data_IF_670915946571
#
_entry.id   IF_670915946571
#
_cell.length_a   1.000
_cell.length_b   1.000
_cell.length_c   1.000
_cell.angle_alpha   90.00
_cell.angle_beta   90.00
_cell.angle_gamma   90.00
#
_symmetry.space_group_name_H-M   'P 1'
#
loop_
_entity.id
_entity.type
_entity.pdbx_description
1 polymer ?
#
# COMPACT_ATOMS: atom_id res chain seq x y z
N UNK A 1 -29.94 -15.02 -14.92
CA UNK A 1 -29.08 -14.86 -14.16
C UNK A 1 -28.54 -13.62 -14.39
N UNK A 2 -28.56 -12.20 -13.01
CA UNK A 2 -28.05 -11.40 -13.58
C UNK A 2 -26.28 -11.11 -13.34
N UNK A 3 -25.54 -10.59 -14.53
CA UNK A 3 -23.89 -10.57 -14.69
C UNK A 3 -23.58 -9.83 -13.80
N UNK A 4 -22.28 -10.21 -13.32
CA UNK A 4 -21.50 -9.45 -12.26
C UNK A 4 -20.58 -9.65 -12.58
N UNK A 5 -19.35 -8.63 -12.04
CA UNK A 5 -17.99 -8.54 -11.95
C UNK A 5 -17.35 -8.29 -10.24
N UNK A 6 -16.60 -8.79 -10.42
CA UNK A 6 -15.59 -8.31 -8.83
C UNK A 6 -14.51 -8.14 -8.83
N UNK A 7 -13.93 -7.69 -7.52
CA UNK A 7 -12.81 -7.10 -7.58
C UNK A 7 -11.79 -7.88 -6.10
N UNK A 8 -10.96 -7.92 -6.11
CA UNK A 8 -9.85 -8.37 -4.97
C UNK A 8 -8.87 -7.89 -4.60
N UNK A 9 -8.78 -7.52 -3.44
CA UNK A 9 -7.63 -6.89 -2.97
C UNK A 9 -7.20 -7.95 -1.76
N UNK A 10 -6.05 -8.77 -2.08
CA UNK A 10 -5.67 -9.86 -1.56
C UNK A 10 -4.05 -9.59 -0.59
N UNK A 11 -4.17 -8.84 0.63
CA UNK A 11 -3.20 -8.69 1.19
C UNK A 11 -2.83 -9.44 2.27
N UNK A 12 -1.70 -9.10 3.46
CA UNK A 12 -1.36 -10.06 3.70
C UNK A 12 -1.80 -10.43 5.50
N UNK A 13 -3.02 -9.07 5.51
CA UNK A 13 -3.44 -9.86 6.44
C UNK A 13 -5.27 -9.82 6.32
N UNK A 14 -5.89 -9.29 5.50
CA UNK A 14 -7.22 -8.76 5.09
C UNK A 14 -6.81 -9.57 3.62
N UNK A 15 -8.00 -9.94 3.32
CA UNK A 15 -8.69 -9.53 1.48
C UNK A 15 -9.74 -9.09 1.57
N UNK A 16 -9.72 -8.05 0.61
CA UNK A 16 -11.61 -7.30 0.39
C UNK A 16 -11.75 -7.67 -0.85
N UNK A 17 -12.86 -8.38 -0.87
CA UNK A 17 -13.73 -8.59 -2.09
C UNK A 17 -15.39 -7.39 -2.43
N UNK A 18 -15.01 -7.25 -3.76
CA UNK A 18 -16.51 -5.89 -4.06
C UNK A 18 -16.78 -7.09 -5.11
N UNK A 19 -18.42 -7.30 -4.83
CA UNK A 19 -19.34 -7.66 -5.95
C UNK A 19 -20.47 -6.25 -6.67
N UNK A 20 -19.93 -6.00 -8.09
CA UNK A 20 -20.60 -5.26 -8.58
C UNK A 20 -21.54 -5.62 -9.94
N UNK A 21 -22.88 -5.27 -10.05
CA UNK A 21 -23.48 -5.15 -11.54
C UNK A 21 -22.26 -4.56 -12.55
N UNK A 22 -22.83 -4.70 -13.80
CA UNK A 22 -22.20 -4.29 -15.10
C UNK A 22 -22.75 -2.70 -15.07
N UNK A 23 -23.79 -2.49 -14.80
CA UNK A 23 -23.53 -1.01 -14.87
C UNK A 23 -23.69 -0.19 -13.47
N UNK A 24 -22.53 -0.79 -12.10
CA UNK A 24 -21.94 -0.27 -11.22
C UNK A 24 -22.72 -0.40 -9.75
N UNK A 25 -23.57 -0.43 -9.91
CA UNK A 25 -24.42 -1.22 -8.96
C UNK A 25 -23.85 -1.71 -7.58
N UNK A 26 -22.82 -1.28 -6.67
CA UNK A 26 -22.49 -2.06 -5.78
C UNK A 26 -23.47 -3.40 -4.96
N UNK A 27 -23.15 -4.84 -5.04
CA UNK A 27 -23.83 -5.19 -4.44
C UNK A 27 -23.14 -5.82 -2.72
N UNK A 28 -22.03 -5.56 -2.93
CA UNK A 28 -21.24 -6.59 -1.80
C UNK A 28 -20.05 -6.18 -1.90
N UNK A 29 -19.38 -5.47 -0.61
CA UNK A 29 -17.99 -5.23 0.21
C UNK A 29 -17.86 -6.31 1.29
N UNK A 30 -16.96 -6.97 1.08
CA UNK A 30 -16.56 -8.26 1.91
C UNK A 30 -15.28 -8.07 2.53
N UNK A 31 -15.23 -8.43 3.90
CA UNK A 31 -13.95 -8.46 4.43
C UNK A 31 -13.62 -10.06 4.55
N UNK A 32 -12.20 -10.77 4.38
CA UNK A 32 -12.10 -11.98 4.87
C UNK A 32 -10.61 -11.71 5.81
N UNK A 33 -10.49 -12.22 6.83
CA UNK A 33 -9.61 -13.16 7.08
C UNK A 33 -8.14 -13.57 6.18
N UNK A 34 -7.09 -13.13 6.15
CA UNK A 34 -5.71 -13.73 5.30
C UNK A 34 -4.84 -14.27 5.73
N UNK A 35 -5.24 -14.81 6.75
CA UNK A 35 -3.53 -15.39 7.75
C UNK A 35 -3.62 -16.91 7.07
N UNK A 36 -4.01 -17.11 6.03
CA UNK A 36 -3.95 -18.67 5.46
C UNK A 36 -3.38 -17.93 4.04
N UNK A 37 -3.18 -16.80 3.12
CA UNK A 37 -2.98 -16.27 1.79
C UNK A 37 -2.11 -16.52 1.70
N UNK A 38 -1.15 -17.28 0.79
CA UNK A 38 -0.34 -17.38 0.19
C UNK A 38 -0.76 -16.98 -1.73
N UNK A 39 0.53 -16.28 -2.16
CA UNK A 39 0.30 -16.65 -3.91
C UNK A 39 1.11 -18.36 -4.49
N UNK A 40 1.64 -18.64 -3.83
CA UNK A 40 2.49 -20.02 -4.19
C UNK A 40 1.88 -21.07 -3.24
N UNK A 41 1.35 -22.16 -3.38
CA UNK A 41 1.36 -22.52 -4.63
C UNK A 41 0.30 -22.13 -5.71
N UNK A 42 0.55 -21.97 -7.21
CA UNK A 42 -0.65 -20.89 -7.66
C UNK A 42 -2.08 -21.83 -7.86
N UNK A 43 -1.97 -23.18 -7.80
CA UNK A 43 -3.63 -24.01 -7.64
C UNK A 43 -3.80 -24.21 -6.09
N UNK A 44 -3.38 -24.12 -4.97
CA UNK A 44 -3.68 -23.60 -3.60
C UNK A 44 -4.04 -22.10 -3.76
N UNK A 45 -3.12 -21.08 -4.15
CA UNK A 45 -3.77 -19.96 -4.32
C UNK A 45 -4.97 -19.56 -5.12
N UNK A 46 -5.50 -20.21 -5.98
CA UNK A 46 -6.58 -20.06 -7.06
C UNK A 46 -7.33 -20.53 -6.27
N UNK A 47 -7.31 -21.91 -5.53
CA UNK A 47 -8.64 -22.43 -4.46
C UNK A 47 -9.12 -21.64 -3.88
N UNK A 48 -8.46 -21.28 -3.21
CA UNK A 48 -8.43 -19.95 -1.98
C UNK A 48 -8.88 -18.76 -2.08
N UNK A 49 -8.68 -18.12 -3.26
CA UNK A 49 -9.20 -16.86 -3.85
C UNK A 49 -10.81 -16.68 -4.72
N UNK A 50 -11.13 -17.98 -5.33
CA UNK A 50 -11.87 -19.11 -5.85
C UNK A 50 -13.35 -18.54 -4.21
N UNK A 51 -13.14 -19.79 -3.57
CA UNK A 51 -13.80 -20.23 -2.41
C UNK A 51 -14.51 -18.59 -1.97
N UNK A 52 -13.57 -17.40 -1.96
CA UNK A 52 -13.79 -16.32 -1.19
C UNK A 52 -15.12 -15.78 -2.25
N UNK A 53 -14.47 -16.16 -3.33
CA UNK A 53 -15.42 -15.35 -4.33
C UNK A 53 -16.90 -15.95 -4.07
N UNK A 54 -16.85 -17.29 -4.32
CA UNK A 54 -18.13 -18.03 -4.15
C UNK A 54 -19.01 -17.59 -3.04
N UNK A 55 -18.23 -17.50 -1.81
CA UNK A 55 -18.93 -16.84 -0.28
C UNK A 55 -19.21 -15.07 -0.81
N UNK A 56 -18.86 -14.56 -1.58
CA UNK A 56 -19.28 -13.15 -1.92
C UNK A 56 -20.53 -12.94 -2.90
N UNK A 57 -20.41 -13.38 -3.89
CA UNK A 57 -21.36 -13.25 -4.84
C UNK A 57 -22.47 -13.69 -4.79
N UNK A 58 -23.57 -13.12 -4.29
CA UNK A 58 -24.67 -13.19 -3.99
C UNK A 58 -25.87 -14.31 -4.96
N UNK A 59 -26.70 -15.16 -4.22
CA UNK A 59 -27.42 -15.80 -5.16
C UNK A 59 -28.00 -15.41 -6.25
N UNK A 60 -28.35 -16.02 -7.35
CA UNK A 60 -28.99 -15.14 -8.37
C UNK A 60 -27.86 -14.58 -9.64
N UNK A 61 -27.09 -14.53 -9.21
CA UNK A 61 -26.17 -13.68 -10.02
C UNK A 61 -24.72 -14.30 -10.33
N UNK A 62 -24.39 -14.22 -11.46
CA UNK A 62 -23.47 -14.72 -12.57
C UNK A 62 -22.03 -14.36 -12.59
N UNK A 63 -21.32 -14.75 -12.25
CA UNK A 63 -19.74 -13.93 -12.17
C UNK A 63 -19.37 -14.07 -13.96
N UNK A 64 -19.09 -13.10 -14.11
CA UNK A 64 -18.44 -12.84 -15.96
C UNK A 64 -17.09 -12.46 -15.66
N UNK A 65 -16.53 -11.96 -14.70
CA UNK A 65 -14.91 -11.75 -14.35
C UNK A 65 -14.55 -11.53 -13.15
N UNK A 66 -13.18 -11.51 -12.75
CA UNK A 66 -12.43 -10.90 -11.73
C UNK A 66 -11.11 -10.23 -11.62
N UNK A 67 -11.25 -8.67 -11.41
CA UNK A 67 -9.76 -8.19 -11.47
C UNK A 67 -9.42 -8.65 -9.34
N UNK A 68 -8.05 -9.18 -10.17
CA UNK A 68 -7.12 -9.67 -8.52
C UNK A 68 -5.91 -8.85 -8.56
N UNK A 69 -5.46 -8.08 -7.00
CA UNK A 69 -4.98 -7.59 -6.51
C UNK A 69 -4.40 -9.18 -5.36
N UNK A 70 -2.60 -9.33 -5.85
CA UNK A 70 -2.50 -10.55 -5.06
C UNK A 70 -1.29 -9.79 -4.51
N UNK A 71 -0.78 -9.83 -3.48
CA UNK A 71 0.21 -10.00 -2.55
C UNK A 71 1.15 -10.67 -2.74
N UNK A 72 2.73 -10.82 -3.38
CA UNK A 72 3.26 -12.05 -3.33
C UNK A 72 3.24 -12.15 -5.12
N UNK A 73 2.32 -11.87 -5.88
CA UNK A 73 2.11 -11.81 -7.04
C UNK A 73 3.07 -10.37 -7.70
N UNK A 74 4.20 -10.54 -7.81
CA UNK A 74 5.92 -9.42 -8.19
C UNK A 74 6.30 -9.93 -9.48
N UNK A 75 6.21 -10.85 -10.14
CA UNK A 75 6.09 -11.05 -11.67
C UNK A 75 4.70 -11.34 -12.60
N UNK A 76 5.06 -10.51 -13.56
CA UNK A 76 3.96 -10.80 -14.81
C UNK A 76 3.65 -12.66 -15.38
N UNK A 77 5.16 -13.18 -15.13
CA UNK A 77 4.97 -14.74 -14.86
C UNK A 77 3.93 -15.48 -13.70
N UNK A 78 4.15 -14.85 -12.56
CA UNK A 78 3.30 -15.40 -11.79
C UNK A 78 1.78 -15.49 -11.87
N UNK A 79 1.50 -13.85 -11.98
CA UNK A 79 -0.09 -13.14 -12.32
C UNK A 79 -0.50 -14.06 -13.48
N UNK A 80 0.45 -14.76 -14.11
CA UNK A 80 -0.75 -15.07 -15.67
C UNK A 80 -0.29 -16.91 -15.24
N UNK A 81 0.55 -17.21 -14.42
CA UNK A 81 -0.22 -18.46 -13.81
C UNK A 81 -1.38 -18.91 -12.98
N UNK A 82 -1.58 -17.51 -12.07
CA UNK A 82 -2.62 -17.85 -11.37
C UNK A 82 -3.82 -17.29 -12.26
N UNK A 83 -3.80 -16.24 -13.23
CA UNK A 83 -5.08 -16.57 -13.93
C UNK A 83 -5.29 -17.90 -14.46
N UNK A 84 -4.07 -18.41 -15.13
CA UNK A 84 -4.49 -19.69 -15.93
C UNK A 84 -4.77 -20.78 -14.76
N UNK A 85 -4.51 -21.02 -13.91
CA UNK A 85 -5.03 -21.86 -12.63
C UNK A 85 -6.76 -21.59 -12.26
N UNK A 86 -6.87 -20.22 -12.23
CA UNK A 86 -8.10 -19.62 -12.48
C UNK A 86 -8.80 -20.19 -13.20
N UNK A 87 -8.70 -19.96 -14.31
CA UNK A 87 -9.54 -20.43 -15.72
C UNK A 87 -9.46 -22.25 -15.92
N UNK A 88 -9.07 -23.05 -15.27
CA UNK A 88 -9.21 -24.28 -15.24
C UNK A 88 -10.02 -24.11 -13.88
N UNK A 89 -10.38 -23.45 -13.46
CA UNK A 89 -11.57 -23.26 -11.99
C UNK A 89 -13.09 -22.84 -13.08
N UNK A 90 -12.78 -22.22 -14.25
CA UNK A 90 -13.96 -21.82 -14.78
C UNK A 90 -14.04 -20.21 -14.48
N UNK A 91 -13.36 -19.69 -13.76
CA UNK A 91 -13.13 -18.60 -13.64
C UNK A 91 -12.38 -17.26 -14.36
N UNK A 92 -12.76 -16.24 -15.21
CA UNK A 92 -12.24 -15.04 -15.71
C UNK A 92 -11.55 -14.57 -15.02
N UNK A 93 -9.99 -14.39 -14.94
CA UNK A 93 -9.46 -13.27 -14.27
C UNK A 93 -8.42 -12.41 -14.51
N UNK A 94 -8.20 -11.01 -14.45
CA UNK A 94 -6.88 -10.50 -14.11
C UNK A 94 -6.26 -10.43 -13.09
N UNK A 95 -5.44 -10.75 -13.08
CA UNK A 95 -4.17 -11.03 -11.75
C UNK A 95 -3.14 -9.80 -11.79
N UNK A 96 -2.85 -9.05 -10.99
CA UNK A 96 -1.74 -7.75 -10.91
C UNK A 96 -1.40 -8.21 -9.68
N UNK A 97 -0.37 -7.28 -9.08
CA UNK A 97 0.39 -6.98 -7.51
C UNK A 97 -0.93 -6.57 -6.74
N UNK A 98 -1.01 -6.24 -5.48
CA UNK A 98 -1.93 -5.83 -4.86
C UNK A 98 -2.31 -4.11 -5.10
N UNK A 99 -0.49 -3.71 -5.03
CA UNK A 99 -0.67 -2.41 -5.30
C UNK A 99 -0.78 -1.61 -6.46
N UNK A 100 -0.92 -2.60 -7.85
CA UNK A 100 -1.09 -2.38 -8.77
C UNK A 100 -2.82 -1.90 -9.25
N UNK A 101 -3.61 -2.19 -7.94
CA UNK A 101 -4.88 -2.13 -7.90
C UNK A 101 -5.20 0.02 -7.75
N UNK A 102 -4.02 0.26 -7.42
CA UNK A 102 -4.82 1.85 -6.95
C UNK A 102 -4.85 2.67 -8.10
N UNK A 103 -4.22 2.27 -9.27
CA UNK A 103 -4.13 3.30 -10.58
C UNK A 103 -5.86 3.15 -10.80
N UNK A 104 -5.82 1.79 -11.50
CA UNK A 104 -7.85 1.42 -11.94
C UNK A 104 -8.69 1.79 -10.54
N UNK A 105 -8.17 1.96 -9.35
CA UNK A 105 -8.94 2.41 -8.01
C UNK A 105 -9.63 3.80 -8.35
N UNK A 106 -8.72 4.45 -8.87
CA UNK A 106 -8.66 5.74 -9.18
C UNK A 106 -9.23 6.48 -10.17
N UNK A 107 -10.32 5.47 -10.98
CA UNK A 107 -10.48 5.28 -12.23
C UNK A 107 -9.37 6.10 -13.79
N UNK A 108 -8.36 5.21 -13.90
CA UNK A 108 -7.38 5.74 -14.51
C UNK A 108 -6.80 4.52 -15.05
N UNK A 109 -6.23 4.69 -16.17
CA UNK A 109 -5.58 3.73 -17.39
C UNK A 109 -4.40 3.31 -16.66
N UNK A 110 -3.25 4.34 -16.35
CA UNK A 110 -1.88 4.53 -16.86
C UNK A 110 -1.73 5.74 -15.81
N UNK A 111 -0.84 5.60 -14.72
CA UNK A 111 0.19 6.68 -14.07
C UNK A 111 0.54 5.66 -12.75
N UNK A 112 0.97 6.64 -11.27
CA UNK A 112 2.19 5.50 -10.69
C UNK A 112 0.95 5.78 -9.34
N UNK A 113 0.99 4.52 -8.61
CA UNK A 113 0.45 4.27 -7.03
C UNK A 113 1.71 4.42 -6.42
N UNK A 114 1.43 5.04 -5.21
CA UNK A 114 2.40 4.77 -3.96
C UNK A 114 1.49 4.36 -2.94
N UNK A 115 1.94 3.64 -1.59
CA UNK A 115 1.61 3.38 -0.90
C UNK A 115 2.01 3.75 0.51
N UNK A 116 1.84 4.47 1.56
CA UNK A 116 2.67 4.47 2.61
C UNK A 116 1.30 4.14 4.02
N UNK A 117 1.71 2.83 4.08
CA UNK A 117 0.95 2.26 5.37
C UNK A 117 1.81 1.42 6.35
N UNK A 118 1.59 0.56 6.18
CA UNK A 118 2.62 -0.30 7.64
C UNK A 118 4.09 -0.43 6.70
N UNK A 119 4.36 -0.63 4.90
CA UNK A 119 5.14 -0.70 4.51
C UNK A 119 5.12 0.71 3.53
N UNK A 120 6.12 0.85 2.67
CA UNK A 120 6.21 1.70 1.48
C UNK A 120 6.31 0.85 -0.46
N UNK A 121 5.62 1.01 -1.12
CA UNK A 121 5.92 0.84 -2.17
C UNK A 121 5.34 1.65 -3.38
N UNK A 122 6.19 2.10 -4.45
CA UNK A 122 5.60 2.49 -5.24
C UNK A 122 5.18 1.37 -6.76
N UNK A 123 4.33 1.65 -7.85
CA UNK A 123 3.84 0.66 -8.20
C UNK A 123 3.82 2.00 -9.94
N UNK A 124 4.34 1.27 -10.95
CA UNK A 124 3.55 1.51 -12.51
C UNK A 124 4.01 0.62 -13.47
N UNK A 125 3.38 1.11 -14.58
CA UNK A 125 3.82 0.32 -15.90
C UNK A 125 4.43 1.33 -16.72
N UNK A 126 5.42 0.71 -17.70
CA UNK A 126 6.14 1.20 -18.77
C UNK A 126 5.25 1.22 -19.90
N UNK A 127 5.73 1.95 -21.29
CA UNK A 127 4.73 1.78 -22.17
C UNK A 127 4.37 0.91 -23.24
N UNK A 128 5.01 0.09 -22.57
CA UNK A 128 4.65 -1.44 -23.55
C UNK A 128 3.60 -2.21 -22.52
N UNK A 129 3.32 -1.90 -21.38
CA UNK A 129 2.32 -2.22 -20.17
C UNK A 129 3.53 -3.16 -18.91
N UNK A 130 4.24 -2.94 -19.39
CA UNK A 130 5.28 -4.09 -17.99
C UNK A 130 5.50 -3.18 -16.76
N UNK A 131 4.72 -4.20 -15.61
CA UNK A 131 4.98 -4.03 -14.61
C UNK A 131 6.47 -3.13 -14.20
N UNK A 132 6.18 -1.76 -12.83
CA UNK A 132 7.61 -1.55 -12.50
C UNK A 132 6.89 -1.41 -11.15
N UNK A 133 8.08 -1.61 -10.45
CA UNK A 133 7.93 -1.23 -8.78
C UNK A 133 8.91 -0.65 -8.13
N UNK A 134 8.83 -0.13 -7.14
CA UNK A 134 10.28 0.56 -6.20
C UNK A 134 9.78 0.58 -5.10
N UNK A 135 10.49 0.50 -4.17
CA UNK A 135 10.51 0.05 -2.41
C UNK A 135 9.66 -1.26 -2.24
N UNK A 136 9.10 -1.54 -1.37
CA UNK A 136 8.55 -3.03 -0.93
C UNK A 136 9.48 -3.78 -0.34
N UNK A 137 10.68 -3.57 0.20
CA UNK A 137 11.67 -4.51 0.23
C UNK A 137 11.45 -4.98 1.62
N UNK A 138 10.46 -4.32 2.49
CA UNK A 138 10.47 -4.83 4.04
C UNK A 138 10.99 -3.57 4.59
N UNK A 139 10.22 -3.35 5.77
CA UNK A 139 11.12 -2.32 7.05
C UNK A 139 12.26 -2.39 7.34
N UNK A 140 12.95 -2.97 7.20
CA UNK A 140 14.42 -3.72 8.09
C UNK A 140 15.14 -3.25 6.85
N UNK A 141 15.40 -3.35 5.77
CA UNK A 141 16.69 -2.90 4.34
C UNK A 141 15.59 -1.39 3.54
N UNK A 142 14.12 -1.42 4.22
CA UNK A 142 14.14 -0.46 2.91
C UNK A 142 12.41 0.55 3.84
N UNK A 143 11.56 0.52 3.14
CA UNK A 143 9.70 0.97 3.84
C UNK A 143 10.11 2.47 4.79
N UNK A 144 11.07 2.97 4.53
CA UNK A 144 11.71 4.21 5.35
C UNK A 144 10.10 5.24 6.02
N UNK A 145 9.45 5.60 4.63
CA UNK A 145 8.03 6.01 4.25
C UNK A 145 6.67 5.33 4.52
N UNK A 146 6.77 3.79 5.36
CA UNK A 146 6.02 3.02 6.11
C UNK A 146 5.83 3.19 7.45
N UNK A 147 4.95 3.38 8.31
CA UNK A 147 4.60 3.47 9.64
C UNK A 147 6.04 3.11 10.66
N UNK A 148 6.25 1.89 10.11
CA UNK A 148 7.51 0.98 10.92
C UNK A 148 9.00 2.21 10.61
N UNK A 149 9.06 2.31 9.35
CA UNK A 149 10.33 2.80 8.92
C UNK A 149 10.28 4.33 9.50
N UNK A 150 9.33 4.82 9.59
CA UNK A 150 9.14 6.07 10.43
C UNK A 150 9.76 6.21 11.67
N UNK A 151 8.74 4.89 12.29
CA UNK A 151 9.23 4.79 13.72
C UNK A 151 10.82 4.67 14.10
N UNK A 152 11.27 3.92 13.20
CA UNK A 152 12.94 3.84 12.95
C UNK A 152 13.67 4.74 12.66
N UNK A 153 13.18 5.06 11.53
CA UNK A 153 14.45 7.28 12.01
C UNK A 153 13.48 8.08 12.95
N UNK A 154 12.86 7.96 13.54
CA UNK A 154 12.46 8.96 14.32
C UNK A 154 12.96 8.67 15.72
N UNK A 155 13.39 6.95 15.73
CA UNK A 155 14.23 6.25 17.21
C UNK A 155 15.98 6.76 17.31
N UNK A 156 16.14 6.08 15.94
CA UNK A 156 17.54 6.81 15.42
C UNK A 156 17.88 8.02 15.51
N UNK A 157 17.14 9.19 15.28
CA UNK A 157 17.52 10.02 15.76
C UNK A 157 17.47 11.14 16.45
N UNK A 158 16.29 10.47 17.65
CA UNK A 158 15.67 10.74 19.18
C UNK A 158 17.27 10.11 19.61
N UNK A 159 17.84 8.97 19.92
CA UNK A 159 19.15 8.31 20.34
C UNK A 159 20.45 8.95 20.08
N UNK A 160 20.53 9.67 18.64
CA UNK A 160 21.63 10.07 17.87
C UNK A 160 21.97 11.25 19.07
N UNK A 161 20.10 12.31 18.83
CA UNK A 161 20.98 13.64 19.65
C UNK A 161 21.02 13.58 21.23
N UNK A 162 20.42 12.71 21.73
CA UNK A 162 20.48 11.99 23.18
C UNK A 162 21.82 11.97 23.15
N UNK A 163 22.65 11.23 22.68
CA UNK A 163 24.60 10.70 22.84
C UNK A 163 25.19 11.91 22.07
N UNK A 164 24.22 12.64 21.44
CA UNK A 164 25.43 13.79 21.57
C UNK A 164 24.99 15.10 22.14
N UNK A 165 23.95 14.89 23.71
CA UNK A 165 24.19 15.55 24.88
C UNK A 165 22.94 16.69 24.45
N UNK A 166 22.39 16.71 23.43
CA UNK A 166 21.35 18.37 23.12
C UNK A 166 20.57 17.80 23.68
N UNK A 167 19.64 19.37 24.36
CA UNK A 167 18.24 18.84 24.99
C UNK A 167 17.45 17.97 24.03
N UNK A 168 16.43 17.65 24.64
CA UNK A 168 15.50 16.61 24.00
C UNK A 168 14.72 17.99 23.76
N UNK A 169 13.99 17.67 22.25
CA UNK A 169 12.84 18.77 21.79
C UNK A 169 11.48 18.62 21.63
N UNK A 170 11.42 17.24 22.60
CA UNK A 170 10.01 17.05 22.59
C UNK A 170 10.05 15.20 21.53
N UNK A 171 11.21 14.95 20.87
CA UNK A 171 10.39 13.88 19.92
C UNK A 171 10.61 12.40 20.91
N UNK A 172 12.30 12.41 21.62
CA UNK A 172 12.57 11.61 22.80
C UNK A 172 11.22 11.06 23.43
N UNK A 173 10.92 11.80 24.34
CA UNK A 173 9.85 12.17 25.44
C UNK A 173 8.73 11.39 24.75
N UNK A 174 7.96 11.97 23.57
CA UNK A 174 7.32 11.47 22.62
C UNK A 174 7.32 9.94 22.03
N UNK A 175 8.43 9.39 21.98
CA UNK A 175 8.84 8.06 21.82
C UNK A 175 8.79 7.08 23.29
N UNK A 176 9.51 8.12 24.39
CA UNK A 176 9.36 7.26 25.41
C UNK A 176 7.86 7.05 25.70
N UNK A 177 6.89 8.00 25.78
CA UNK A 177 5.35 7.71 26.07
C UNK A 177 4.94 6.81 25.23
N UNK A 178 5.25 6.62 23.49
CA UNK A 178 4.45 5.99 22.90
C UNK A 178 4.98 4.36 23.34
N UNK A 179 5.82 4.16 23.72
CA UNK A 179 6.32 2.42 24.23
C UNK A 179 6.05 2.09 25.50
N UNK A 180 5.68 3.50 26.19
CA UNK A 180 5.47 3.72 27.72
C UNK A 180 7.10 2.47 28.19
N UNK A 181 7.77 3.43 28.09
CA UNK A 181 9.21 2.94 28.69
C UNK A 181 9.91 4.14 29.31
N UNK A 182 10.77 4.43 30.25
CA UNK A 182 11.10 5.08 31.29
C UNK A 182 12.53 6.01 30.84
N UNK A 183 13.11 5.88 29.70
CA UNK A 183 14.56 6.24 29.24
C UNK A 183 14.86 6.23 27.81
N UNK A 184 16.00 6.65 27.66
CA UNK A 184 16.57 5.96 25.90
C UNK A 184 16.93 4.46 25.95
N UNK A 185 18.02 4.11 27.43
CA UNK A 185 18.30 2.78 27.34
C UNK A 185 16.93 1.95 27.01
N UNK A 186 16.15 1.90 27.99
CA UNK A 186 15.06 1.11 28.12
C UNK A 186 13.89 1.42 26.42
N UNK A 187 14.04 2.37 25.72
CA UNK A 187 13.23 2.43 24.27
C UNK A 187 14.31 1.45 23.37
N UNK A 188 15.76 1.74 23.43
CA UNK A 188 16.40 0.94 23.04
C UNK A 188 15.97 -0.12 22.95
N UNK A 189 15.95 -0.90 24.08
CA UNK A 189 16.12 -2.19 24.58
C UNK A 189 14.94 -2.84 24.23
N UNK A 190 13.42 -1.81 24.08
CA UNK A 190 11.74 -2.08 23.52
C UNK A 190 11.73 -2.25 22.24
N UNK A 191 12.69 -1.99 21.78
CA UNK A 191 12.78 -1.70 19.97
C UNK A 191 13.41 -2.68 19.60
N UNK A 192 14.40 -3.40 20.01
CA UNK A 192 15.33 -4.44 19.69
C UNK A 192 14.61 -5.71 20.05
N UNK A 193 14.10 -5.53 21.14
CA UNK A 193 13.38 -7.10 21.76
C UNK A 193 12.38 -7.64 20.87
N UNK A 194 11.32 -6.92 20.49
CA UNK A 194 9.86 -6.72 19.47
C UNK A 194 10.93 -5.90 18.34
N UNK A 195 11.74 -6.31 17.53
CA UNK A 195 12.04 -5.85 16.48
C UNK A 195 11.03 -6.52 15.05
N UNK A 196 9.97 -6.22 15.28
CA UNK A 196 8.53 -6.21 13.66
C UNK A 196 8.48 -4.91 13.65
N UNK A 197 7.86 -4.90 12.21
CA UNK A 197 6.61 -4.16 11.64
C UNK A 197 5.46 -4.05 12.78
N UNK A 198 4.60 -4.61 13.11
CA UNK A 198 3.16 -4.82 13.74
C UNK A 198 3.41 -4.05 15.38
N UNK A 199 5.03 -4.42 15.82
CA UNK A 199 5.02 -3.86 17.26
C UNK A 199 5.63 -2.45 16.91
N UNK A 200 6.04 -2.42 15.84
CA UNK A 200 6.77 -0.84 15.75
C UNK A 200 5.79 0.16 14.86
N UNK A 201 5.10 -0.22 13.79
CA UNK A 201 4.26 0.86 13.09
C UNK A 201 3.13 1.70 14.11
N UNK A 202 2.36 1.07 14.98
CA UNK A 202 1.63 1.61 15.77
C UNK A 202 2.06 2.94 16.36
N UNK A 203 3.10 3.11 16.34
CA UNK A 203 3.82 4.42 17.01
C UNK A 203 3.78 5.38 16.55
N UNK A 204 3.92 4.73 15.18
CA UNK A 204 4.09 6.20 14.18
C UNK A 204 3.07 7.85 14.34
N UNK A 205 1.92 7.39 14.80
CA UNK A 205 1.36 8.75 15.45
C UNK A 205 2.25 9.96 16.31
N UNK A 206 3.03 9.28 17.25
CA UNK A 206 3.71 9.79 18.56
C UNK A 206 4.78 10.38 17.68
N UNK A 207 5.87 10.33 16.27
CA UNK A 207 6.24 11.25 15.68
C UNK A 207 5.56 12.55 15.14
N UNK A 208 4.59 12.16 14.61
CA UNK A 208 4.08 13.44 14.00
C UNK A 208 2.83 14.10 15.02
N UNK A 209 2.50 13.65 16.28
CA UNK A 209 2.41 14.40 17.46
C UNK A 209 3.48 15.34 17.96
N UNK A 210 4.48 15.10 17.74
CA UNK A 210 6.03 15.58 18.08
C UNK A 210 6.26 16.62 16.89
N UNK A 211 5.48 16.53 15.81
CA UNK A 211 5.95 17.51 14.80
C UNK A 211 4.97 18.87 15.05
N UNK A 212 3.49 18.34 15.46
CA UNK A 212 2.48 19.44 15.89
C UNK A 212 3.01 20.42 17.26
N UNK A 213 3.68 19.08 17.91
CA UNK A 213 4.21 20.32 19.63
C UNK A 213 5.63 20.77 19.28
N UNK A 214 5.71 20.75 18.19
CA UNK A 214 7.04 21.37 17.82
C UNK A 214 8.50 21.26 17.66
N UNK A 215 8.53 19.97 17.80
CA UNK A 215 10.06 19.63 17.17
C UNK A 215 10.56 19.38 16.27
N UNK A 216 11.57 19.71 15.88
CA UNK A 216 11.99 20.17 15.07
C UNK A 216 12.79 18.81 14.27
N UNK A 217 13.46 18.43 15.27
CA UNK A 217 13.82 17.08 14.75
C UNK A 217 12.91 15.87 14.40
N UNK A 218 11.71 15.87 14.74
CA UNK A 218 10.49 15.23 14.20
C UNK A 218 10.10 15.46 12.98
N UNK A 219 10.11 17.07 12.92
CA UNK A 219 10.17 17.69 11.59
C UNK A 219 11.00 17.42 10.25
N UNK A 220 12.33 16.67 10.87
CA UNK A 220 13.32 16.39 9.72
C UNK A 220 12.85 14.71 9.13
N UNK A 221 12.83 14.14 10.46
CA UNK A 221 12.31 12.79 10.55
C UNK A 221 11.07 12.48 9.35
N UNK A 222 10.11 13.49 9.43
CA UNK A 222 9.03 13.00 8.47
C UNK A 222 9.35 13.87 6.93
N UNK A 223 10.08 14.23 7.03
CA UNK A 223 10.89 15.29 6.01
C UNK A 223 11.59 14.51 4.76
N UNK A 224 12.18 13.73 5.80
CA UNK A 224 13.13 12.63 5.27
C UNK A 224 12.27 11.02 5.06
N UNK A 225 11.23 10.88 5.37
CA UNK A 225 10.02 9.97 5.12
C UNK A 225 9.46 10.24 4.05
N UNK A 226 9.03 11.68 3.69
CA UNK A 226 8.27 11.92 2.44
C UNK A 226 9.56 12.33 1.45
N UNK A 227 10.96 12.72 1.42
CA UNK A 227 11.77 12.33 0.59
C UNK A 227 12.30 10.61 -0.21
N UNK A 228 12.11 10.21 1.20
CA UNK A 228 11.99 8.67 0.63
C UNK A 228 10.83 7.92 -0.49
N UNK A 229 9.12 8.35 0.24
CA UNK A 229 8.38 8.68 -0.76
C UNK A 229 8.23 8.68 -2.15
N UNK A 230 9.09 10.02 -2.12
CA UNK A 230 8.83 10.76 -3.38
C UNK A 230 9.91 10.45 -4.51
N UNK A 231 11.22 9.39 -3.71
CA UNK A 231 12.12 9.04 -4.49
C UNK A 231 11.90 7.44 -5.22
N UNK A 232 10.41 6.78 -4.62
CA UNK A 232 9.52 6.04 -5.33
C UNK A 232 9.23 6.20 -6.60
N UNK A 233 8.63 7.42 -6.73
CA UNK A 233 7.73 7.87 -7.74
C UNK A 233 9.27 8.02 -9.00
N UNK A 234 10.28 8.44 -8.48
CA UNK A 234 11.43 9.18 -9.00
C UNK A 234 12.37 7.66 -9.77
N UNK A 235 12.48 7.00 -9.14
CA UNK A 235 12.41 5.32 -9.34
C UNK A 235 12.02 5.18 -10.54
N UNK A 236 10.44 5.06 -10.45
CA UNK A 236 9.80 4.86 -11.27
C UNK A 236 9.36 5.30 -12.27
N UNK A 237 9.62 6.67 -12.37
CA UNK A 237 9.60 7.84 -13.91
C UNK A 237 10.82 7.25 -14.59
N UNK A 238 12.16 7.44 -13.99
CA UNK A 238 13.11 6.88 -14.28
C UNK A 238 13.36 6.04 -15.13
N UNK A 239 12.79 5.00 -15.06
CA UNK A 239 12.22 3.54 -15.47
C UNK A 239 11.13 3.30 -16.85
N UNK A 240 10.89 4.55 -16.53
CA UNK A 240 9.41 4.65 -18.13
C UNK A 240 8.37 4.83 -17.68
N UNK A 241 7.99 4.78 -16.54
CA UNK A 241 6.53 4.62 -16.00
C UNK A 241 5.80 5.65 -17.14
N UNK A 242 4.51 5.69 -17.34
CA UNK A 242 3.71 6.28 -17.82
C UNK A 242 2.77 6.73 -16.89
N UNK A 243 2.11 7.90 -17.69
CA UNK A 243 1.02 8.57 -16.99
C UNK A 243 1.52 10.11 -16.16
N UNK A 244 0.25 10.80 -15.85
CA UNK A 244 0.58 12.29 -15.38
C UNK A 244 -0.02 12.24 -13.85
N UNK A 245 -0.92 11.13 -13.46
CA UNK A 245 -0.94 10.84 -12.07
C UNK A 245 -0.12 10.19 -10.93
N UNK A 246 -0.53 10.86 -10.30
CA UNK A 246 0.04 9.79 -8.54
C UNK A 246 -0.59 9.92 -8.06
N UNK A 247 -1.04 8.75 -7.64
CA UNK A 247 -2.39 8.22 -6.79
C UNK A 247 -1.76 7.70 -5.59
N UNK A 248 -2.01 8.15 -4.42
CA UNK A 248 -1.37 7.74 -2.86
C UNK A 248 -2.41 7.25 -2.01
N UNK A 249 -1.83 6.17 -1.51
CA UNK A 249 -2.79 5.83 -0.39
C UNK A 249 -1.81 4.95 0.61
N UNK A 250 -2.83 4.58 1.57
CA UNK A 250 -2.35 3.71 3.02
C UNK A 250 -2.09 4.75 4.06
N UNK A 251 -2.14 4.64 4.81
CA UNK A 251 -2.87 5.13 6.76
C UNK A 251 -2.04 6.29 6.67
N UNK A 252 -0.58 5.71 6.62
CA UNK A 252 0.05 6.97 7.09
C UNK A 252 0.31 8.34 6.45
N UNK A 253 0.10 8.45 5.15
CA UNK A 253 -0.05 9.63 4.26
C UNK A 253 -1.75 9.77 4.16
N UNK A 254 -2.45 9.10 4.04
CA UNK A 254 -4.00 9.50 4.09
C UNK A 254 -4.24 10.05 5.73
N UNK A 255 -3.61 9.83 6.60
CA UNK A 255 -4.10 10.08 7.83
C UNK A 255 -3.03 10.83 8.73
N UNK A 256 -2.62 11.73 7.93
CA UNK A 256 -1.24 12.85 7.98
C UNK A 256 -0.95 13.35 7.14
N UNK A 257 -1.55 15.03 7.35
CA UNK A 257 -2.08 15.82 6.39
C UNK A 257 -0.26 16.78 6.02
N UNK A 258 0.38 16.67 7.18
CA UNK A 258 2.10 17.37 6.72
C UNK A 258 2.74 16.62 6.19
N UNK A 259 2.84 15.02 6.57
CA UNK A 259 3.58 13.95 5.29
C UNK A 259 2.93 14.15 4.12
N UNK A 260 1.77 14.53 4.08
CA UNK A 260 0.81 14.60 2.51
C UNK A 260 1.59 15.40 1.83
N UNK A 261 1.53 17.05 2.61
CA UNK A 261 1.85 17.99 1.93
C UNK A 261 3.32 18.35 1.23
N UNK A 262 3.94 17.69 2.45
CA UNK A 262 5.66 17.52 2.16
C UNK A 262 6.01 16.75 1.19
N UNK A 263 5.41 15.48 1.00
CA UNK A 263 5.29 14.37 -0.35
C UNK A 263 4.88 15.26 -1.44
N UNK A 264 3.57 16.05 -1.04
CA UNK A 264 3.23 16.83 -3.05
C UNK A 264 4.13 17.82 -2.84
N UNK A 265 4.54 18.59 -2.55
CA UNK A 265 5.64 19.53 -2.27
C UNK A 265 6.96 19.19 -3.16
N UNK A 266 7.44 17.78 -2.59
CA UNK A 266 8.74 17.17 -3.41
C UNK A 266 8.02 16.80 -4.98
N UNK A 267 7.14 16.12 -5.11
CA UNK A 267 6.80 15.78 -6.30
C UNK A 267 6.51 17.26 -7.15
N UNK A 268 6.27 18.26 -6.63
CA UNK A 268 5.71 19.42 -7.33
C UNK A 268 7.16 20.13 -7.97
N UNK A 269 8.44 19.39 -7.23
CA UNK A 269 9.56 20.22 -7.32
C UNK A 269 9.90 19.35 -8.68
N UNK A 270 10.09 18.46 -8.66
CA UNK A 270 10.58 17.29 -9.07
C UNK A 270 9.98 16.99 -10.38
N UNK A 271 8.37 16.89 -10.22
CA UNK A 271 7.84 16.41 -11.58
C UNK A 271 6.99 17.50 -11.87
N UNK A 272 6.86 18.71 -11.79
CA UNK A 272 5.79 19.35 -12.00
C UNK A 272 4.79 19.07 -13.13
N UNK A 273 5.30 18.34 -14.10
CA UNK A 273 3.88 17.34 -14.87
C UNK A 273 2.80 16.53 -14.45
N UNK A 274 3.91 16.13 -13.14
CA UNK A 274 2.66 14.95 -12.49
C UNK A 274 1.60 15.64 -11.56
N UNK A 275 0.59 15.10 -11.24
CA UNK A 275 -0.60 15.36 -9.63
C UNK A 275 -0.54 14.31 -8.82
N UNK A 276 -0.48 14.78 -8.10
CA UNK A 276 -0.65 13.73 -6.87
C UNK A 276 -2.07 13.75 -6.58
N UNK A 277 -3.10 12.66 -6.03
CA UNK A 277 -4.35 12.16 -5.66
C UNK A 277 -4.00 11.42 -4.48
N UNK A 278 -4.84 12.09 -3.43
CA UNK A 278 -5.35 10.76 -2.62
C UNK A 278 -5.92 9.82 -2.82
N UNK A 279 -6.16 8.21 -3.17
CA UNK A 279 -7.21 7.60 -3.48
C UNK A 279 -8.40 7.68 -2.13
N UNK A 280 -9.63 7.94 -3.17
CA UNK A 280 -10.88 8.26 -2.29
C UNK A 280 -11.39 6.88 -1.65
N UNK A 281 -11.59 5.57 -2.86
CA UNK A 281 -11.43 4.83 -2.66
C UNK A 281 -10.89 3.46 -2.55
N UNK A 282 -11.21 2.30 -1.69
CA UNK A 282 -10.57 1.19 -1.34
C UNK A 282 -9.40 0.27 -2.66
N UNK A 283 -8.86 0.03 -2.68
CA UNK A 283 -7.75 -0.73 -3.85
C UNK A 283 -8.68 -1.81 -4.44
N UNK A 284 -9.57 -2.37 -3.71
CA UNK A 284 -10.35 -3.25 -4.27
C UNK A 284 -11.06 -3.11 -5.01
N UNK A 285 -11.43 -1.60 -5.69
CA UNK A 285 -12.06 -1.24 -6.19
C UNK A 285 -11.82 -0.83 -8.07
N UNK A 286 -10.31 -0.96 -7.91
CA UNK A 286 -9.20 -1.02 -8.84
C UNK A 286 -9.49 -2.33 -9.64
N UNK A 287 -9.40 -3.54 -8.78
CA UNK A 287 -10.01 -5.01 -9.24
C UNK A 287 -11.23 -5.13 -9.92
N UNK A 288 -12.45 -4.34 -9.66
CA UNK A 288 -13.40 -4.01 -10.38
C UNK A 288 -13.74 -3.43 -11.70
N UNK A 289 -12.60 -2.56 -11.51
CA UNK A 289 -12.27 -1.82 -13.12
C UNK A 289 -11.59 -2.34 -13.81
N UNK A 290 -10.37 -3.64 -13.44
CA UNK A 290 -10.00 -4.40 -13.84
C UNK A 290 -10.49 -5.41 -14.70
N UNK A 291 -11.45 -6.11 -13.82
CA UNK A 291 -12.77 -6.90 -14.33
C UNK A 291 -13.36 -6.39 -15.25
N UNK A 292 -13.86 -4.64 -15.32
CA UNK A 292 -14.75 -4.41 -16.38
C UNK A 292 -14.11 -4.99 -17.70
N UNK A 293 -12.84 -3.93 -17.53
CA UNK A 293 -12.32 -3.63 -19.03
C UNK A 293 -11.61 -5.13 -19.55
N UNK A 294 -11.76 -6.31 -18.88
CA UNK A 294 -11.97 -7.77 -19.19
C UNK A 294 -12.91 -8.15 -19.83
N UNK A 295 -14.11 -7.91 -19.35
CA UNK A 295 -15.31 -8.20 -20.37
C UNK A 295 -15.50 -7.40 -21.23
N UNK A 296 -14.28 -6.67 -21.15
CA UNK A 296 -15.04 -5.30 -23.07
C UNK A 296 -16.59 -4.26 -22.37
N UNK A 297 -16.64 -4.16 -21.37
CA UNK A 297 -17.48 -2.99 -20.67
C UNK A 297 -16.91 -2.10 -20.47
N UNK A 298 -15.88 -1.63 -20.25
CA UNK A 298 -15.29 -0.25 -19.87
C UNK A 298 -16.10 0.83 -20.36
#
# INVERSE_FOLDING_TARGET
>A
MIEVVAGIDAGGTKLAVRVETLDGTRLCDKEFPAEDWSASPVDTAATWLRERLDRAVPAGYRMLAAGIGAQGCDTQKHCAELETALAEQGLRAVVVNDAALLVPAAGLTEGIGVISGTGAIGVGANADGDPLFAGGWGWVIGDEAGSAGIVRLATVAALTAHDEGNPDDGLLSSLLRAFDVDGPEALARKVNDEATAENWGPHAPAVFTAVEDGSALAGEVVGAAADHLAALVRRLVTRGAVGKDVVAAGSVITGQPRFEAAFRARIGTAFPHLTVTLLEDLPVAGGVALARRHTGNA
#
